data_IF_507620164338
#
_entry.id   IF_507620164338
#
_cell.length_a   1.000
_cell.length_b   1.000
_cell.length_c   1.000
_cell.angle_alpha   90.00
_cell.angle_beta   90.00
_cell.angle_gamma   90.00
#
_symmetry.space_group_name_H-M   'P 1'
#
loop_
_entity.id
_entity.type
_entity.pdbx_description
1 polymer ?
#
# COMPACT_ATOMS: atom_id res chain seq x y z
N UNK A 1 -7.08 -25.89 -0.56
CA UNK A 1 -6.71 -25.47 0.99
C UNK A 1 -6.31 -24.06 1.18
N UNK A 2 -6.94 -23.30 1.91
CA UNK A 2 -6.66 -21.96 2.42
C UNK A 2 -5.44 -22.28 3.12
N UNK A 3 -4.29 -21.70 3.00
CA UNK A 3 -2.99 -21.53 4.00
C UNK A 3 -3.31 -20.38 4.86
N UNK A 4 -3.32 -20.90 5.98
CA UNK A 4 -3.73 -20.47 7.21
C UNK A 4 -2.51 -20.09 7.65
N UNK A 5 -1.79 -18.81 7.85
CA UNK A 5 -0.75 -18.16 8.04
C UNK A 5 -0.76 -17.15 9.73
N UNK A 6 -0.90 -17.91 10.62
CA UNK A 6 -0.80 -16.89 11.84
C UNK A 6 -0.31 -15.40 11.71
N UNK A 7 -1.65 -14.69 12.13
CA UNK A 7 -1.31 -13.01 11.93
C UNK A 7 -1.65 -12.80 10.17
N UNK A 8 -1.94 -13.81 9.46
CA UNK A 8 -1.83 -12.38 7.70
C UNK A 8 -3.36 -13.00 7.71
N UNK A 9 -3.71 -12.40 6.33
CA UNK A 9 -4.48 -12.17 5.66
C UNK A 9 -4.67 -12.71 4.23
N UNK A 10 -4.96 -13.42 3.46
CA UNK A 10 -4.74 -13.45 2.29
C UNK A 10 -5.93 -12.59 1.17
N UNK A 11 -5.23 -12.06 0.53
CA UNK A 11 -5.79 -10.95 0.14
C UNK A 11 -6.18 -10.94 -1.45
N UNK A 12 -4.98 -10.96 -2.35
CA UNK A 12 -5.41 -11.13 -4.19
C UNK A 12 -4.18 -12.10 -4.20
N UNK A 13 -4.75 -12.67 -5.85
CA UNK A 13 -3.47 -13.39 -6.29
C UNK A 13 -2.17 -12.44 -6.55
N UNK A 14 -1.07 -13.04 -7.08
CA UNK A 14 -0.28 -12.42 -7.48
C UNK A 14 0.06 -11.53 -8.74
N UNK A 15 -0.79 -12.51 -9.80
CA UNK A 15 -0.73 -12.15 -11.37
C UNK A 15 -2.58 -11.53 -11.45
N UNK A 16 -2.91 -11.23 -10.79
CA UNK A 16 -4.53 -10.65 -10.89
C UNK A 16 -4.30 -8.68 -10.03
N UNK A 17 -2.77 -8.37 -9.61
CA UNK A 17 -2.61 -7.59 -9.04
C UNK A 17 -1.49 -6.63 -9.98
N UNK A 18 -1.39 -6.25 -11.21
CA UNK A 18 -0.03 -5.84 -11.81
C UNK A 18 0.62 -5.09 -11.52
N UNK A 19 1.88 -4.62 -12.11
CA UNK A 19 2.99 -3.58 -11.13
C UNK A 19 2.10 -2.16 -12.16
N UNK A 20 1.88 -0.89 -11.29
CA UNK A 20 1.30 0.16 -11.89
C UNK A 20 0.21 0.20 -10.96
N UNK A 21 -0.68 -0.75 -11.18
CA UNK A 21 -2.03 -0.97 -10.88
C UNK A 21 -2.48 -0.13 -9.89
N UNK A 22 -3.63 0.96 -9.94
CA UNK A 22 -4.20 1.51 -8.88
C UNK A 22 -4.32 0.90 -7.49
N UNK A 23 -3.59 1.69 -6.06
CA UNK A 23 -3.83 1.06 -5.29
C UNK A 23 -5.25 0.17 -4.85
N UNK A 24 -5.36 -0.84 -3.83
CA UNK A 24 -6.84 -1.22 -3.86
C UNK A 24 -7.31 -1.03 -1.96
N UNK A 25 -8.42 -0.57 -2.08
CA UNK A 25 -8.59 -0.93 -0.25
C UNK A 25 -8.78 -1.99 -0.09
N UNK A 26 -8.19 -2.71 0.75
CA UNK A 26 -8.61 -3.75 1.17
C UNK A 26 -9.28 -3.99 2.89
N UNK A 27 -9.41 -3.06 3.41
CA UNK A 27 -9.98 -2.70 4.87
C UNK A 27 -11.37 -4.11 5.01
N UNK A 28 -12.48 -4.27 3.96
CA UNK A 28 -13.61 -5.19 4.32
C UNK A 28 -12.90 -6.62 4.49
N UNK A 29 -11.50 -6.81 3.97
CA UNK A 29 -11.00 -8.16 3.68
C UNK A 29 -10.43 -8.49 4.99
N UNK A 30 -9.62 -7.13 5.79
CA UNK A 30 -9.18 -7.61 7.16
C UNK A 30 -9.97 -7.32 7.89
N UNK A 31 -11.06 -6.97 7.71
CA UNK A 31 -12.36 -6.54 8.85
C UNK A 31 -13.07 -7.90 8.92
N UNK A 32 -12.94 -8.41 7.69
CA UNK A 32 -13.78 -10.13 8.54
C UNK A 32 -12.79 -11.26 9.22
N UNK A 33 -11.43 -10.59 9.28
CA UNK A 33 -10.62 -11.63 10.06
C UNK A 33 -10.41 -11.10 11.39
N UNK A 34 -10.13 -9.83 11.30
CA UNK A 34 -10.22 -9.00 12.98
C UNK A 34 -10.84 -7.67 12.47
N UNK A 35 -12.29 -7.30 12.98
CA UNK A 35 -12.79 -6.10 12.91
C UNK A 35 -12.41 -5.15 13.24
N UNK A 36 -11.76 -5.12 14.21
CA UNK A 36 -10.42 -4.16 15.29
C UNK A 36 -9.05 -3.51 14.36
N UNK A 37 -8.94 -4.16 12.99
CA UNK A 37 -7.69 -4.09 12.50
C UNK A 37 -8.05 -2.23 12.01
N UNK A 38 -6.96 -1.89 12.13
CA UNK A 38 -6.77 -0.60 10.99
C UNK A 38 -7.05 -0.52 9.65
N UNK A 39 -7.46 0.13 8.93
CA UNK A 39 -8.29 0.52 7.70
C UNK A 39 -7.14 0.31 7.28
N UNK A 40 -6.74 0.03 5.77
CA UNK A 40 -5.28 -0.22 5.14
C UNK A 40 -5.56 -0.46 3.28
N UNK A 41 -4.27 0.08 2.81
CA UNK A 41 -4.69 -0.38 1.29
C UNK A 41 -3.38 -1.17 0.92
N UNK A 42 -3.77 -1.88 -0.42
CA UNK A 42 -2.79 -2.57 -0.88
C UNK A 42 -2.02 -2.26 -2.08
N UNK A 43 -0.71 -1.65 -2.59
CA UNK A 43 -0.15 -1.41 -4.04
C UNK A 43 0.61 -1.86 -4.25
N UNK A 44 0.84 -1.83 -5.38
CA UNK A 44 2.23 -2.74 -6.03
C UNK A 44 3.15 -1.48 -7.21
N UNK A 45 4.26 -1.49 -6.80
CA UNK A 45 4.83 0.31 -7.77
C UNK A 45 4.91 -0.36 -8.93
N UNK A 46 4.93 0.61 -10.11
CA UNK A 46 4.88 0.13 -11.53
C UNK A 46 7.01 -0.35 -11.52
N UNK A 47 7.74 -0.13 -10.73
CA UNK A 47 8.86 -0.46 -11.15
C UNK A 47 9.50 -2.04 -10.27
N UNK A 48 8.04 -2.93 -10.28
CA UNK A 48 8.07 -4.07 -9.91
C UNK A 48 8.26 -4.71 -11.22
N UNK A 49 8.90 -5.91 -11.38
CA UNK A 49 9.06 -6.57 -12.57
C UNK A 49 7.66 -7.52 -12.32
N UNK A 50 7.24 -7.81 -13.86
CA UNK A 50 6.59 -8.79 -13.78
C UNK A 50 7.19 -10.06 -13.34
N UNK A 51 6.52 -11.54 -12.98
CA UNK A 51 6.91 -12.70 -12.79
C UNK A 51 8.03 -13.25 -14.14
N UNK A 52 8.93 -13.61 -13.95
CA UNK A 52 9.83 -14.27 -15.32
C UNK A 52 10.47 -13.19 -16.01
N UNK A 53 10.70 -11.94 -16.01
CA UNK A 53 11.65 -10.75 -16.11
C UNK A 53 12.81 -11.32 -15.53
N UNK A 54 13.77 -10.94 -16.83
CA UNK A 54 15.45 -11.05 -15.84
C UNK A 54 16.16 -9.42 -15.60
N UNK A 55 17.12 -9.31 -14.38
CA UNK A 55 17.51 -9.97 -13.32
C UNK A 55 15.95 -10.69 -12.75
N UNK A 56 15.73 -11.54 -12.15
CA UNK A 56 14.27 -12.02 -11.29
C UNK A 56 14.55 -11.15 -10.53
N UNK A 57 13.30 -10.13 -9.99
CA UNK A 57 13.43 -9.80 -8.73
C UNK A 57 11.73 -10.43 -8.44
N UNK A 58 12.22 -11.01 -6.74
CA UNK A 58 10.79 -11.26 -6.61
C UNK A 58 9.34 -10.16 -5.92
N UNK A 59 8.55 -10.14 -6.85
CA UNK A 59 7.53 -9.65 -6.53
C UNK A 59 7.17 -8.42 -5.48
N UNK A 60 6.92 -7.18 -5.16
CA UNK A 60 6.83 -6.59 -4.22
C UNK A 60 5.42 -5.68 -3.96
N UNK A 61 4.83 -6.01 -2.62
CA UNK A 61 3.71 -5.45 -2.70
C UNK A 61 4.05 -4.21 -1.15
N UNK A 62 3.11 -3.50 -1.08
CA UNK A 62 3.44 -2.70 0.22
C UNK A 62 1.64 -2.17 0.47
N UNK A 63 1.45 -2.34 1.75
CA UNK A 63 0.57 -1.81 2.87
C UNK A 63 0.68 -1.01 3.81
N UNK A 64 -0.25 -0.29 3.59
CA UNK A 64 -0.07 1.35 4.79
C UNK A 64 -1.57 1.27 4.88
N UNK A 65 -1.70 2.77 6.53
CA UNK A 65 -2.74 2.86 6.79
C UNK A 65 -3.48 3.78 5.74
N UNK A 66 -4.41 3.33 5.19
CA UNK A 66 -5.44 4.54 4.24
C UNK A 66 -5.90 5.42 4.83
N UNK A 67 -5.94 6.04 6.50
CA UNK A 67 -6.40 7.01 6.46
C UNK A 67 -5.18 7.88 7.08
N UNK A 68 -5.38 9.24 6.57
CA UNK A 68 -4.34 10.31 6.76
C UNK A 68 -3.98 10.76 8.31
N UNK A 69 -2.60 10.84 8.86
CA UNK A 69 -2.80 11.12 10.09
C UNK A 69 -2.93 12.54 10.25
N UNK A 70 -3.09 13.00 9.34
CA UNK A 70 -3.58 15.13 9.72
C UNK A 70 -4.97 15.02 9.96
N UNK A 71 -6.50 14.46 9.29
CA UNK A 71 -7.66 14.93 9.86
C UNK A 71 -8.35 13.36 9.60
N UNK A 72 -7.77 12.19 9.51
CA UNK A 72 -8.22 11.30 9.06
C UNK A 72 -8.83 10.40 7.71
N UNK A 73 -8.57 11.62 6.74
CA UNK A 73 -9.30 11.42 5.44
C UNK A 73 -8.61 10.29 4.70
N UNK A 74 -9.33 9.43 4.10
CA UNK A 74 -8.83 8.49 3.30
C UNK A 74 -8.01 8.98 2.09
N UNK A 75 -7.37 8.18 1.83
CA UNK A 75 -5.82 8.26 0.77
C UNK A 75 -6.41 8.00 -0.38
N UNK A 76 -7.30 6.81 -0.60
CA UNK A 76 -7.70 6.28 -1.46
C UNK A 76 -9.05 6.30 -2.09
N UNK A 77 -9.60 7.07 -2.92
CA UNK A 77 -10.96 6.36 -3.47
C UNK A 77 -10.88 7.66 -4.94
N UNK A 78 -11.41 7.05 -5.93
CA UNK A 78 -11.89 7.98 -7.04
C UNK A 78 -13.15 8.55 -6.79
N UNK A 79 -13.66 9.09 -6.00
CA UNK A 79 -14.75 10.12 -6.01
C UNK A 79 -14.70 11.04 -6.71
N UNK A 80 -15.67 11.82 -7.44
CA UNK A 80 -15.91 12.67 -8.24
C UNK A 80 -15.33 13.94 -7.64
N UNK A 81 -15.64 14.02 -6.30
CA UNK A 81 -15.78 15.21 -5.48
C UNK A 81 -14.15 15.63 -4.92
N UNK A 82 -13.74 14.66 -5.43
CA UNK A 82 -11.42 14.46 -5.18
C UNK A 82 -10.42 14.72 -6.45
N UNK A 83 -10.14 15.64 -6.45
CA UNK A 83 -8.90 15.26 -7.07
C UNK A 83 -7.62 14.78 -7.55
N UNK A 84 -7.78 12.93 -7.17
CA UNK A 84 -6.98 12.35 -7.09
C UNK A 84 -6.85 12.30 -8.49
N UNK A 85 -5.47 12.48 -9.06
CA UNK A 85 -5.37 11.98 -10.47
C UNK A 85 -5.55 10.53 -10.45
N UNK A 86 -5.92 10.02 -11.93
CA UNK A 86 -5.83 8.82 -12.14
C UNK A 86 -4.94 7.57 -11.71
N UNK A 87 -3.89 8.45 -11.37
CA UNK A 87 -2.35 7.69 -10.77
C UNK A 87 -2.19 8.78 -9.12
N UNK A 88 -2.52 7.83 -8.30
CA UNK A 88 -2.47 8.11 -6.97
C UNK A 88 -1.12 7.83 -6.16
N UNK A 89 -0.61 6.79 -6.80
CA UNK A 89 1.43 7.13 -6.71
C UNK A 89 1.83 7.71 -7.49
N UNK A 90 2.71 8.87 -7.17
CA UNK A 90 3.66 9.36 -7.92
C UNK A 90 5.04 9.35 -7.39
N UNK A 91 5.99 8.87 -8.44
CA UNK A 91 6.97 9.37 -8.16
C UNK A 91 8.01 10.79 -8.49
N UNK A 92 8.02 11.24 -6.82
CA UNK A 92 8.72 12.60 -6.69
C UNK A 92 10.20 12.63 -5.97
N UNK A 93 10.67 13.73 -6.73
CA UNK A 93 11.96 14.19 -6.17
C UNK A 93 11.95 14.57 -4.78
N UNK A 94 12.54 14.46 -4.03
CA UNK A 94 11.89 15.31 -2.77
C UNK A 94 13.34 15.29 -1.77
N UNK A 95 13.61 16.46 -1.66
CA UNK A 95 15.07 17.24 -1.13
C UNK A 95 16.69 17.08 -1.73
N UNK A 96 17.46 17.90 -1.55
CA UNK A 96 18.64 17.69 -1.80
C UNK A 96 19.26 16.55 -2.02
N UNK A 97 19.53 16.15 -3.25
CA UNK A 97 19.89 14.82 -3.40
C UNK A 97 19.26 14.01 -4.60
N UNK A 98 18.05 14.17 -4.89
CA UNK A 98 17.66 13.50 -5.99
C UNK A 98 17.13 11.96 -5.76
N UNK A 99 16.73 11.87 -4.57
CA UNK A 99 15.94 10.40 -3.71
C UNK A 99 14.48 10.85 -4.77
N UNK A 100 14.49 9.27 -5.28
CA UNK A 100 12.80 9.36 -5.72
C UNK A 100 12.06 8.47 -5.09
N UNK A 101 11.25 9.28 -4.48
CA UNK A 101 10.06 8.26 -3.70
C UNK A 101 8.53 7.76 -3.99
N UNK A 102 8.23 6.38 -4.50
CA UNK A 102 7.15 6.46 -4.73
C UNK A 102 5.71 6.94 -3.33
N UNK A 103 5.30 7.71 -3.78
CA UNK A 103 4.71 9.15 -3.44
C UNK A 103 3.23 8.63 -3.02
N UNK A 104 2.29 8.15 -2.46
CA UNK A 104 0.52 8.61 -2.27
C UNK A 104 0.72 9.79 -1.19
N UNK A 105 -0.54 10.61 -1.93
CA UNK A 105 -1.11 11.94 -1.43
C UNK A 105 -2.41 11.89 -1.19
N UNK A 106 -2.61 12.22 0.46
CA UNK A 106 -3.43 12.76 0.78
C UNK A 106 -5.02 13.49 -0.16
N UNK A 107 -6.07 13.11 -0.55
CA UNK A 107 -6.30 14.57 -1.62
C UNK A 107 -7.18 15.56 -0.55
N UNK A 108 -7.10 15.02 0.28
CA UNK A 108 -7.95 16.58 1.25
C UNK A 108 -7.16 17.39 1.46
N UNK A 109 -5.85 17.49 1.73
CA UNK A 109 -5.21 18.76 2.24
C UNK A 109 -3.76 18.33 1.75
N UNK A 110 -3.27 17.46 0.55
CA UNK A 110 -1.99 17.11 -0.16
C UNK A 110 -1.14 16.60 1.00
N UNK A 111 -0.82 16.29 2.00
CA UNK A 111 -0.09 15.22 2.65
C UNK A 111 0.61 14.22 1.97
N UNK A 112 1.72 14.31 2.00
CA UNK A 112 2.14 13.28 1.21
C UNK A 112 2.70 12.32 2.03
N UNK A 113 2.64 10.77 1.38
CA UNK A 113 3.54 9.87 2.18
C UNK A 113 4.44 9.07 1.62
N UNK A 114 5.62 8.67 2.27
CA UNK A 114 6.21 7.80 1.33
C UNK A 114 5.74 6.47 1.21
N UNK A 115 5.16 5.64 0.21
CA UNK A 115 4.55 4.18 0.65
C UNK A 115 5.22 3.29 0.74
N UNK A 116 6.00 3.15 0.54
CA UNK A 116 7.04 1.92 1.13
C UNK A 116 7.28 1.80 2.64
N UNK A 117 7.60 3.17 3.33
CA UNK A 117 7.74 3.27 4.59
C UNK A 117 6.21 3.87 5.28
N UNK A 118 5.85 4.65 4.89
CA UNK A 118 4.42 4.95 5.59
C UNK A 118 5.00 6.47 5.56
N UNK A 119 6.37 6.79 5.82
CA UNK A 119 7.28 8.09 5.88
C UNK A 119 6.30 9.49 5.57
N UNK A 120 5.57 10.03 6.59
CA UNK A 120 5.55 11.23 6.12
C UNK A 120 6.88 12.39 5.32
N UNK A 121 6.16 12.85 3.76
CA UNK A 121 7.62 13.08 3.66
C UNK A 121 6.69 15.24 2.96
N UNK A 122 6.00 15.50 3.23
CA UNK A 122 5.14 16.25 2.77
C UNK A 122 3.79 17.03 3.32
N UNK A 123 3.49 17.99 3.53
CA UNK A 123 1.94 18.81 3.17
C UNK A 123 1.52 18.85 5.14
N UNK A 124 0.21 18.68 5.34
CA UNK A 124 -0.26 19.29 6.76
C UNK A 124 -0.47 18.20 7.74
N UNK A 125 0.27 16.79 7.37
CA UNK A 125 0.08 16.36 8.35
C UNK A 125 1.91 16.41 9.12
N UNK A 126 1.65 16.58 10.68
CA UNK A 126 2.56 17.15 11.11
C UNK A 126 3.75 16.01 11.11
N UNK A 127 5.44 16.76 11.42
CA UNK A 127 6.41 15.87 11.06
C UNK A 127 5.97 14.73 11.93
N UNK A 128 6.46 13.69 11.60
CA UNK A 128 6.73 12.42 12.30
C UNK A 128 5.36 11.75 12.05
N UNK A 129 4.30 12.08 11.99
CA UNK A 129 2.81 11.59 11.88
C UNK A 129 2.73 10.77 10.52
N UNK A 130 3.84 9.37 10.85
CA UNK A 130 4.13 8.65 9.55
C UNK A 130 2.23 7.37 9.84
N UNK A 131 2.16 7.07 8.56
CA UNK A 131 1.32 5.72 8.35
C UNK A 131 1.83 4.72 8.91
N UNK A 132 0.95 3.92 9.36
CA UNK A 132 0.91 2.61 9.99
C UNK A 132 1.59 1.46 8.55
N UNK A 133 2.43 0.68 8.65
CA UNK A 133 2.59 -0.11 7.75
C UNK A 133 2.21 -1.66 8.34
N UNK A 134 1.74 -2.47 6.83
CA UNK A 134 1.83 -3.95 7.65
C UNK A 134 2.72 -4.92 6.35
N UNK A 135 3.41 -5.57 7.09
CA UNK A 135 3.57 -6.63 6.37
C UNK A 135 3.20 -7.26 5.22
N UNK A 136 3.87 -7.53 4.14
CA UNK A 136 3.63 -8.20 3.02
C UNK A 136 3.99 -9.30 2.78
N UNK A 137 3.75 -10.80 2.59
CA UNK A 137 4.68 -11.94 1.92
C UNK A 137 3.76 -12.23 1.07
N UNK A 138 4.51 -13.38 0.04
CA UNK A 138 3.74 -14.13 -1.33
C UNK A 138 3.65 -15.10 -1.02
N UNK A 139 2.92 -16.19 -0.52
CA UNK A 139 3.05 -17.21 -0.69
C UNK A 139 2.11 -18.21 -1.65
N UNK A 140 2.75 -19.48 -1.79
CA UNK A 140 1.85 -20.56 -2.66
C UNK A 140 0.85 -21.38 -2.19
N UNK A 141 -0.39 -21.15 -3.02
CA UNK A 141 -1.16 -21.75 -2.00
C UNK A 141 -1.98 -22.77 -3.58
N UNK A 142 -1.38 -24.01 -3.58
CA UNK A 142 -1.98 -24.80 -4.53
C UNK A 142 -1.39 -24.44 -5.54
N UNK A 143 -1.72 -24.26 -6.71
CA UNK A 143 -0.95 -23.71 -7.76
C UNK A 143 -0.73 -22.28 -8.26
N UNK A 144 -1.36 -21.55 -7.57
CA UNK A 144 -1.05 -19.88 -7.79
C UNK A 144 -0.53 -19.34 -5.90
N UNK A 145 -0.08 -18.57 -7.22
CA UNK A 145 0.66 -17.25 -5.72
C UNK A 145 -0.25 -16.37 -4.81
N UNK A 146 -0.39 -15.97 -4.07
CA UNK A 146 -1.34 -14.74 -3.36
C UNK A 146 -0.18 -13.88 -2.61
N UNK A 147 -0.75 -12.87 -2.48
CA UNK A 147 -0.35 -11.76 -1.44
C UNK A 147 -1.19 -12.00 0.31
N UNK A 148 -0.20 -11.86 1.17
CA UNK A 148 -0.79 -12.12 2.52
C UNK A 148 -0.83 -10.87 3.05
N UNK A 149 -1.54 -10.15 4.03
CA UNK A 149 -0.64 -9.12 4.23
C UNK A 149 -1.02 -9.00 6.24
N UNK A 150 -0.42 -9.11 6.94
CA UNK A 150 -0.33 -9.06 8.48
C UNK A 150 -1.41 -7.45 8.86
N UNK A 151 -1.93 -8.65 9.93
CA UNK A 151 -2.99 -8.10 10.67
C UNK A 151 -2.49 -6.72 11.66
N UNK A 152 -1.37 -6.71 12.39
CA UNK A 152 -0.57 -6.11 12.79
C UNK A 152 0.28 -4.98 12.52
N UNK A 153 0.30 -3.72 12.75
CA UNK A 153 1.46 -2.97 11.89
C UNK A 153 2.83 -3.52 12.27
N UNK A 154 3.75 -3.22 11.65
CA UNK A 154 5.01 -3.18 11.82
C UNK A 154 5.59 -1.81 13.24
N UNK A 155 6.19 -2.43 13.75
CA UNK A 155 6.68 -1.28 14.96
C UNK A 155 8.07 -0.61 14.47
#
# INVERSE_FOLDING_TARGET
MTTNIPGFVQIIKVNDFLPGDPPIDITDIVHRTDSGATPRILARLETDKPDGEQPPSPPKFFSIARRCTHAGCNILKGSPNWATADRPIVFSMLGEGATVYPVIQCPCHGSRFDLTTGKRLLGPAPPGANLAQFETRIETVGEDAYVFVALAATA
#
